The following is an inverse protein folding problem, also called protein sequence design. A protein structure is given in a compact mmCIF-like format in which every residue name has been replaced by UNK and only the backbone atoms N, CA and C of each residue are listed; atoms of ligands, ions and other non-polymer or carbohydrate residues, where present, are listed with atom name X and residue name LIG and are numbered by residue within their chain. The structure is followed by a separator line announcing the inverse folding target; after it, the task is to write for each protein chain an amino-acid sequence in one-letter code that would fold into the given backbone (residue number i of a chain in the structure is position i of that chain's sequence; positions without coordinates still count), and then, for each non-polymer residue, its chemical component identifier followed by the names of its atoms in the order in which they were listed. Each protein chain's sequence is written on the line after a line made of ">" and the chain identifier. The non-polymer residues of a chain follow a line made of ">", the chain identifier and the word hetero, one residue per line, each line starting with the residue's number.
data_IF_056406759407
#
_entry.id   IF_056406759407
#
_cell.length_a   1.000
_cell.length_b   1.000
_cell.length_c   1.000
_cell.angle_alpha   90.00
_cell.angle_beta   90.00
_cell.angle_gamma   90.00
#
_symmetry.space_group_name_H-M   'P 1'
#
loop_
_entity.id
_entity.type
_entity.pdbx_description
1 polymer ?
#
# COMPACT_ATOMS: atom_id res chain seq x y z
N UNK A 1 6.13 -15.43 20.21
CA UNK A 1 6.33 -15.98 18.20
C UNK A 1 5.06 -15.35 17.68
N UNK A 2 5.02 -14.83 16.50
CA UNK A 2 3.79 -14.79 15.71
C UNK A 2 3.98 -15.61 14.55
N UNK A 3 3.13 -16.45 14.70
CA UNK A 3 3.16 -16.88 13.48
C UNK A 3 2.05 -16.67 12.74
N UNK A 4 2.21 -15.55 11.93
CA UNK A 4 1.73 -15.10 10.46
C UNK A 4 2.57 -15.67 9.03
N UNK A 5 2.92 -16.29 9.12
CA UNK A 5 3.53 -16.98 7.46
C UNK A 5 3.17 -17.42 6.96
N UNK A 6 1.60 -17.98 7.16
CA UNK A 6 0.63 -18.54 6.78
C UNK A 6 0.22 -17.52 5.18
N UNK A 7 0.92 -18.60 4.06
CA UNK A 7 0.95 -18.25 2.73
C UNK A 7 -0.65 -19.00 2.20
N UNK A 8 -1.14 -19.38 2.40
CA UNK A 8 -2.44 -20.33 2.21
C UNK A 8 -3.54 -19.56 3.04
N UNK A 9 -5.07 -19.51 2.32
CA UNK A 9 -5.95 -18.65 3.19
C UNK A 9 -6.95 -20.12 2.63
N UNK A 10 -8.03 -19.99 3.28
CA UNK A 10 -9.95 -20.58 3.34
C UNK A 10 -10.42 -19.60 4.10
N UNK A 11 -11.53 -19.35 3.07
CA UNK A 11 -13.14 -18.81 3.55
C UNK A 11 -14.17 -19.54 3.19
N UNK A 12 -15.04 -19.12 4.27
CA UNK A 12 -15.93 -19.62 4.40
C UNK A 12 -17.25 -18.38 4.26
N UNK A 13 -18.54 -18.90 4.10
CA UNK A 13 -19.53 -17.68 3.77
C UNK A 13 -20.97 -18.17 4.35
N UNK A 14 -21.93 -17.44 4.36
CA UNK A 14 -23.18 -17.82 5.03
C UNK A 14 -24.59 -16.95 4.60
N UNK A 15 -25.28 -17.55 4.53
CA UNK A 15 -26.43 -16.56 4.07
C UNK A 15 -27.23 -15.68 5.62
N UNK A 16 -27.42 -14.72 6.23
CA UNK A 16 -27.32 -14.33 7.27
C UNK A 16 -28.84 -14.31 7.57
N UNK A 17 -29.63 -14.42 6.61
CA UNK A 17 -31.15 -14.38 6.32
C UNK A 17 -32.02 -16.02 6.85
N UNK A 18 -30.55 -16.89 6.56
CA UNK A 18 -31.30 -18.35 6.81
C UNK A 18 -31.44 -18.62 8.46
N UNK A 19 -32.55 -19.44 8.41
CA UNK A 19 -32.52 -19.58 10.21
C UNK A 19 -31.78 -20.08 11.28
N UNK A 20 -31.02 -21.08 9.96
CA UNK A 20 -29.64 -22.04 10.74
C UNK A 20 -28.85 -21.78 9.79
N UNK A 21 -28.06 -20.61 9.87
CA UNK A 21 -27.06 -20.43 8.97
C UNK A 21 -25.58 -21.19 8.93
N UNK A 22 -25.30 -22.38 8.04
CA UNK A 22 -24.03 -23.28 7.90
C UNK A 22 -23.29 -22.71 7.12
N UNK A 23 -21.89 -22.58 7.79
CA UNK A 23 -20.82 -22.21 7.02
C UNK A 23 -20.63 -22.94 5.75
N UNK A 24 -20.63 -22.40 4.72
CA UNK A 24 -19.65 -23.05 3.24
C UNK A 24 -18.82 -22.74 2.57
N UNK A 25 -17.73 -23.39 2.03
CA UNK A 25 -16.54 -23.37 1.72
C UNK A 25 -17.06 -22.37 0.41
N UNK A 26 -15.86 -21.42 0.66
CA UNK A 26 -15.99 -21.06 -1.19
C UNK A 26 -15.31 -21.68 -2.02
N UNK A 27 -13.41 -21.55 -1.54
CA UNK A 27 -12.60 -22.74 -2.23
C UNK A 27 -11.95 -23.55 -1.60
N UNK A 28 -11.31 -24.77 -1.64
CA UNK A 28 -10.65 -25.45 -0.98
C UNK A 28 -9.76 -25.12 -0.72
N UNK A 29 -8.61 -24.86 0.31
CA UNK A 29 -7.27 -24.86 0.24
C UNK A 29 -5.84 -25.03 -0.37
N UNK A 30 -5.60 -24.48 -0.73
CA UNK A 30 -4.03 -24.88 -2.15
C UNK A 30 -3.49 -24.06 -1.51
N UNK A 31 -2.37 -24.55 -0.76
CA UNK A 31 -0.18 -24.46 -0.70
C UNK A 31 -0.53 -23.09 -1.58
N UNK A 32 -0.10 -22.21 -0.69
CA UNK A 32 0.68 -20.92 -1.48
C UNK A 32 -0.16 -20.35 -2.38
N UNK A 33 -1.46 -20.19 -2.06
CA UNK A 33 -3.19 -19.24 -2.78
C UNK A 33 -3.75 -18.70 -1.28
N UNK A 34 -3.60 -17.75 -2.09
CA UNK A 34 -4.02 -16.64 -0.61
C UNK A 34 -5.51 -16.01 -1.46
N UNK A 35 -6.57 -15.96 -0.69
CA UNK A 35 -7.28 -15.53 -1.25
C UNK A 35 -8.59 -14.71 -0.32
N UNK A 36 -9.27 -13.67 -0.38
CA UNK A 36 -10.39 -13.10 0.16
C UNK A 36 -11.18 -12.47 -0.69
N UNK A 37 -12.84 -12.27 -0.09
CA UNK A 37 -14.02 -12.18 -0.83
C UNK A 37 -14.45 -11.31 -0.27
N UNK A 38 -14.90 -10.53 -1.02
CA UNK A 38 -15.91 -9.24 -0.20
C UNK A 38 -16.89 -9.27 -1.08
N UNK A 39 -18.09 -8.99 -0.38
CA UNK A 39 -19.44 -8.73 -1.44
C UNK A 39 -19.86 -7.14 -1.13
N UNK A 40 -20.37 -6.69 -2.62
CA UNK A 40 -20.80 -5.67 -2.45
C UNK A 40 -21.93 -5.45 -4.00
N UNK A 41 -23.21 -4.59 -3.64
CA UNK A 41 -23.99 -4.41 -4.97
C UNK A 41 -24.57 -6.05 -5.43
N UNK A 42 -24.24 -6.95 -4.83
CA UNK A 42 -24.88 -8.27 -5.34
C UNK A 42 -24.01 -9.20 -6.34
N UNK A 43 -22.60 -8.66 -6.16
CA UNK A 43 -21.63 -8.98 -6.27
C UNK A 43 -20.11 -9.68 -5.89
N UNK A 44 -19.73 -10.47 -6.08
CA UNK A 44 -18.31 -10.62 -4.90
C UNK A 44 -17.05 -10.98 -5.73
N UNK A 45 -16.51 -10.07 -5.20
CA UNK A 45 -15.01 -10.23 -5.49
C UNK A 45 -13.76 -10.59 -4.87
N UNK A 46 -12.80 -11.63 -5.34
CA UNK A 46 -12.20 -12.38 -5.08
C UNK A 46 -10.38 -11.52 -5.51
N UNK A 47 -9.82 -11.08 -4.42
CA UNK A 47 -8.73 -10.69 -4.22
C UNK A 47 -7.95 -11.98 -3.80
N UNK A 48 -7.01 -12.09 -5.15
CA UNK A 48 -6.27 -13.50 -4.77
C UNK A 48 -5.32 -13.54 -5.34
N UNK A 49 -4.06 -14.23 -5.36
CA UNK A 49 -2.81 -14.48 -5.76
C UNK A 49 -2.46 -16.02 -7.04
N UNK A 50 -3.93 -16.31 -7.11
CA UNK A 50 -4.11 -17.64 -7.83
C UNK A 50 -3.58 -17.44 -9.13
N UNK A 51 -2.97 -17.93 -9.95
CA UNK A 51 -2.22 -17.71 -11.36
C UNK A 51 -1.75 -16.19 -11.29
N UNK A 52 -1.80 -15.05 -10.75
CA UNK A 52 -1.18 -13.92 -10.36
C UNK A 52 -0.08 -13.35 -9.08
N UNK A 53 1.05 -13.68 -9.26
CA UNK A 53 1.86 -13.68 -8.08
C UNK A 53 1.46 -12.40 -6.81
N UNK A 54 1.60 -11.53 -7.86
CA UNK A 54 0.92 -10.15 -7.17
C UNK A 54 -0.21 -9.62 -7.19
N UNK A 55 -0.76 -10.46 -7.06
CA UNK A 55 -2.30 -10.93 -6.78
C UNK A 55 -3.30 -10.01 -8.36
N UNK A 56 -4.48 -10.70 -7.93
CA UNK A 56 -5.79 -9.84 -8.58
C UNK A 56 -6.55 -9.37 -8.31
N UNK A 57 -7.89 -9.19 -9.21
CA UNK A 57 -8.78 -9.33 -8.75
C UNK A 57 -9.90 -10.30 -9.86
N UNK A 58 -10.86 -11.05 -9.10
CA UNK A 58 -11.91 -11.66 -9.95
C UNK A 58 -12.98 -11.50 -9.55
N UNK A 59 -14.12 -11.13 -10.41
CA UNK A 59 -15.77 -11.03 -9.75
C UNK A 59 -16.10 -12.04 -10.23
N UNK A 60 -17.50 -12.54 -9.14
CA UNK A 60 -18.60 -13.36 -9.66
C UNK A 60 -20.06 -13.03 -9.20
N UNK A 61 -20.95 -13.15 -9.97
CA UNK A 61 -22.47 -13.31 -9.53
C UNK A 61 -22.73 -14.20 -8.70
N UNK A 62 -22.37 -15.28 -7.99
CA UNK A 62 -22.16 -16.01 -7.00
C UNK A 62 -20.88 -16.73 -6.41
N UNK A 63 -21.61 -17.24 -5.08
CA UNK A 63 -20.45 -17.60 -4.43
C UNK A 63 -21.02 -19.29 -3.98
N UNK A 64 -22.17 -19.48 -4.55
CA UNK A 64 -22.64 -21.26 -4.92
C UNK A 64 -22.15 -21.87 -5.59
N UNK A 65 -22.05 -20.90 -6.88
CA UNK A 65 -21.58 -21.57 -8.51
C UNK A 65 -20.62 -20.70 -9.02
N UNK A 66 -19.54 -20.16 -8.37
CA UNK A 66 -18.61 -18.67 -8.75
C UNK A 66 -18.34 -19.22 -10.25
N UNK A 67 -18.67 -18.44 -11.25
CA UNK A 67 -17.92 -18.21 -12.03
C UNK A 67 -16.92 -17.04 -12.79
N UNK A 68 -15.96 -16.76 -11.95
CA UNK A 68 -14.72 -16.11 -11.37
C UNK A 68 -14.50 -15.65 -12.77
N UNK A 69 -14.42 -14.26 -13.33
CA UNK A 69 -13.83 -13.57 -14.42
C UNK A 69 -12.84 -12.41 -13.95
N UNK A 70 -11.98 -12.14 -14.25
CA UNK A 70 -10.81 -11.30 -14.66
C UNK A 70 -11.73 -9.56 -14.20
N UNK A 71 -11.41 -9.24 -12.77
CA UNK A 71 -12.05 -7.70 -12.61
C UNK A 71 -10.79 -6.76 -12.93
N UNK A 72 -9.73 -7.25 -12.26
CA UNK A 72 -8.45 -6.04 -12.45
C UNK A 72 -7.73 -7.24 -12.40
N UNK A 73 -6.62 -7.28 -14.14
CA UNK A 73 -5.99 -7.98 -14.23
C UNK A 73 -4.55 -8.21 -13.31
N UNK A 74 -3.74 -8.71 -12.84
CA UNK A 74 -2.45 -8.88 -12.51
C UNK A 74 -1.56 -8.02 -13.36
N UNK A 75 -0.22 -7.67 -12.70
CA UNK A 75 0.60 -6.34 -12.89
C UNK A 75 2.18 -6.69 -12.59
N UNK A 76 2.71 -6.97 -13.25
CA UNK A 76 4.07 -7.08 -12.84
C UNK A 76 4.85 -6.53 -11.94
N UNK A 77 5.51 -6.39 -10.85
CA UNK A 77 5.91 -5.83 -9.91
C UNK A 77 4.79 -4.96 -9.53
N UNK A 78 3.50 -4.99 -9.00
CA UNK A 78 2.70 -4.26 -8.62
C UNK A 78 1.73 -5.21 -8.30
N UNK A 79 1.95 -4.51 -6.59
CA UNK A 79 1.07 -5.68 -5.44
C UNK A 79 -0.28 -5.07 -5.38
N UNK A 80 -1.23 -5.53 -5.95
CA UNK A 80 -2.86 -4.86 -5.75
C UNK A 80 -3.27 -5.29 -4.74
N UNK A 81 -3.68 -4.55 -3.60
CA UNK A 81 -3.69 -4.30 -2.60
C UNK A 81 -5.56 -4.49 -2.65
N UNK A 82 -6.26 -4.32 -1.16
CA UNK A 82 -7.41 -4.56 -0.85
C UNK A 82 -8.39 -3.39 -1.73
N UNK A 83 -9.59 -3.51 -1.47
CA UNK A 83 -10.85 -2.50 -2.05
C UNK A 83 -11.94 -2.53 -0.91
N UNK A 84 -12.01 -0.94 -1.01
CA UNK A 84 -13.11 -0.18 -0.24
C UNK A 84 -14.26 -0.25 -1.26
N UNK A 85 -15.84 -0.02 -0.95
CA UNK A 85 -16.56 0.09 -1.81
C UNK A 85 -17.80 1.18 -1.25
N UNK A 86 -18.30 2.30 -2.00
CA UNK A 86 -19.31 2.85 -1.59
C UNK A 86 -20.16 2.53 -2.81
N UNK A 87 -21.27 3.29 -2.55
CA UNK A 87 -22.39 3.19 -3.53
C UNK A 87 -22.38 3.19 -5.06
N UNK A 88 -21.10 4.39 -5.84
CA UNK A 88 -21.15 4.18 -6.45
C UNK A 88 -19.45 4.04 -7.12
N UNK A 89 -18.68 3.89 -6.13
CA UNK A 89 -17.28 3.44 -6.08
C UNK A 89 -16.80 2.73 -5.98
N UNK A 90 -15.31 1.95 -6.41
CA UNK A 90 -14.60 1.12 -5.64
C UNK A 90 -13.09 1.76 -5.83
N UNK A 91 -12.30 2.00 -4.26
CA UNK A 91 -11.46 2.11 -4.69
C UNK A 91 -10.66 1.06 -4.22
N UNK A 92 -9.35 1.23 -5.10
CA UNK A 92 -8.20 0.08 -5.11
C UNK A 92 -6.77 0.89 -4.53
N UNK A 93 -5.53 -0.02 -3.74
CA UNK A 93 -4.75 0.25 -3.26
C UNK A 93 -3.41 -0.86 -4.25
N UNK A 94 -2.75 0.26 -4.57
CA UNK A 94 -1.63 -0.78 -5.41
C UNK A 94 -0.39 -0.20 -4.77
N UNK A 95 0.63 -1.14 -4.32
CA UNK A 95 2.06 -0.60 -4.19
C UNK A 95 3.17 -1.27 -5.18
N UNK A 96 3.96 -0.03 -5.78
CA UNK A 96 5.18 -0.32 -6.69
C UNK A 96 5.87 0.74 -6.77
N UNK A 97 7.02 -0.02 -6.81
CA UNK A 97 8.63 0.68 -6.62
C UNK A 97 8.27 1.70 -5.01
N UNK A 98 8.10 0.72 -4.21
CA UNK A 98 7.84 1.69 -3.07
C UNK A 98 7.10 2.46 -2.91
N UNK A 99 5.89 2.89 -3.81
CA UNK A 99 5.32 3.80 -3.35
C UNK A 99 4.00 2.75 -3.45
N UNK A 100 3.43 3.79 -3.13
CA UNK A 100 1.46 3.19 -2.47
C UNK A 100 0.77 4.31 -3.73
N UNK A 101 -0.50 3.75 -4.02
CA UNK A 101 -1.36 4.65 -4.77
C UNK A 101 -2.31 4.11 -4.75
N UNK A 102 -3.76 4.97 -5.17
CA UNK A 102 -5.07 4.82 -4.69
C UNK A 102 -5.73 5.01 -6.49
N UNK A 103 -6.59 4.03 -6.75
CA UNK A 103 -7.09 3.74 -7.93
C UNK A 103 -8.37 4.14 -7.30
N UNK A 104 -9.49 5.15 -7.98
CA UNK A 104 -10.66 5.24 -7.69
C UNK A 104 -11.73 4.85 -9.35
N UNK A 105 -11.84 3.71 -9.51
CA UNK A 105 -13.22 3.66 -10.22
C UNK A 105 -14.92 3.49 -9.85
N UNK A 106 -15.71 4.20 -11.15
CA UNK A 106 -16.84 4.81 -10.54
C UNK A 106 -17.53 3.58 -11.35
N UNK A 107 -18.65 2.67 -11.15
CA UNK A 107 -19.37 1.79 -10.90
C UNK A 107 -20.39 1.89 -12.45
N UNK A 108 -20.32 3.14 -12.02
CA UNK A 108 -21.53 3.65 -13.44
C UNK A 108 -21.15 3.80 -14.56
N UNK A 109 -20.16 4.71 -14.59
CA UNK A 109 -19.68 4.92 -16.20
C UNK A 109 -18.29 3.83 -15.85
N UNK A 110 -17.97 3.20 -15.35
CA UNK A 110 -16.55 2.09 -15.44
C UNK A 110 -15.24 3.19 -15.75
N UNK A 111 -15.11 4.15 -15.11
CA UNK A 111 -14.08 4.95 -15.66
C UNK A 111 -13.25 5.00 -14.14
N UNK A 112 -11.64 4.46 -14.69
CA UNK A 112 -10.70 4.04 -13.20
C UNK A 112 -9.80 4.83 -13.29
N UNK A 113 -9.25 6.08 -12.53
CA UNK A 113 -8.26 6.73 -12.41
C UNK A 113 -7.59 7.10 -11.76
N UNK A 114 -6.06 7.12 -11.17
CA UNK A 114 -5.11 7.31 -9.88
C UNK A 114 -6.06 8.94 -9.60
N UNK A 115 -5.82 8.61 -8.20
CA UNK A 115 -6.15 9.44 -7.08
C UNK A 115 -4.76 10.15 -7.00
N UNK A 116 -4.34 10.90 -7.76
CA UNK A 116 -3.24 11.83 -7.03
C UNK A 116 -3.47 12.68 -5.86
N UNK A 117 -3.10 12.56 -5.30
CA UNK A 117 -3.47 14.10 -4.12
C UNK A 117 -2.27 15.03 -3.70
N UNK A 118 -1.46 14.31 -3.93
CA UNK A 118 -0.29 16.03 -4.05
C UNK A 118 0.57 15.94 -4.98
N UNK A 119 1.00 16.97 -5.11
CA UNK A 119 2.35 17.60 -6.42
C UNK A 119 3.87 17.03 -5.91
N UNK A 120 3.90 16.10 -4.34
CA UNK A 120 5.22 16.15 -3.70
C UNK A 120 5.24 14.25 -4.78
N UNK A 121 6.38 13.85 -4.82
CA UNK A 121 6.09 12.67 -6.13
C UNK A 121 6.74 11.34 -4.65
N UNK A 122 6.95 11.71 -3.39
CA UNK A 122 6.66 10.94 -2.55
C UNK A 122 5.95 11.07 -1.31
N UNK A 123 4.79 9.95 -1.60
CA UNK A 123 4.10 10.20 -0.07
C UNK A 123 3.32 9.01 0.33
N UNK A 124 2.58 8.96 0.97
CA UNK A 124 2.19 7.94 1.66
C UNK A 124 0.47 7.98 1.59
N UNK A 125 -0.50 7.46 0.72
CA UNK A 125 -1.88 8.05 0.47
C UNK A 125 -2.60 6.54 1.35
N UNK A 126 -4.02 6.71 1.99
CA UNK A 126 -4.55 5.86 2.61
C UNK A 126 -6.23 6.22 2.45
N UNK A 127 -6.72 5.73 1.85
CA UNK A 127 -7.98 5.50 2.18
C UNK A 127 -8.67 5.07 3.25
N UNK A 128 -10.12 5.65 4.07
CA UNK A 128 -11.04 5.01 4.65
C UNK A 128 -12.03 5.73 4.49
N UNK A 129 -13.06 4.81 5.06
CA UNK A 129 -14.40 5.61 5.46
C UNK A 129 -14.09 5.46 7.25
N UNK A 130 -14.65 6.33 7.29
CA UNK A 130 -14.96 7.08 9.14
C UNK A 130 -16.45 6.87 9.73
N UNK A 131 -17.02 6.59 8.44
CA UNK A 131 -18.75 6.57 9.07
C UNK A 131 -18.81 4.51 8.31
N UNK A 132 -19.77 4.02 8.67
CA UNK A 132 -20.05 2.18 8.25
C UNK A 132 -21.54 2.86 6.99
N UNK A 133 -21.80 3.97 6.86
CA UNK A 133 -23.45 4.25 5.44
C UNK A 133 -21.93 4.42 4.54
N UNK A 134 -22.09 3.63 3.54
CA UNK A 134 -21.38 3.33 2.22
C UNK A 134 -22.21 4.29 1.33
N UNK A 135 -23.04 4.79 1.41
CA UNK A 135 -23.93 5.12 0.44
C UNK A 135 -23.87 7.26 0.49
N UNK A 136 -22.36 7.26 -0.19
CA UNK A 136 -21.56 8.47 0.40
C UNK A 136 -20.27 8.57 -0.71
N UNK A 137 -20.18 9.76 -1.20
CA UNK A 137 -19.23 10.05 -2.08
C UNK A 137 -18.53 10.92 -1.33
N UNK A 138 -18.30 10.62 -0.02
CA UNK A 138 -16.79 11.24 0.34
C UNK A 138 -16.35 10.04 1.60
N UNK A 139 -14.83 10.10 1.34
CA UNK A 139 -13.50 9.40 1.79
C UNK A 139 -13.08 10.26 2.65
N UNK A 140 -12.07 9.59 3.65
CA UNK A 140 -10.92 10.15 4.57
C UNK A 140 -9.69 9.48 3.78
N UNK A 141 -9.22 10.24 3.48
CA UNK A 141 -7.50 10.16 3.26
C UNK A 141 -6.40 10.71 3.87
N UNK A 142 -6.06 9.67 4.51
CA UNK A 142 -4.73 10.00 5.24
C UNK A 142 -3.71 10.42 4.31
N UNK A 143 -3.02 11.01 4.79
CA UNK A 143 -1.68 11.44 3.86
C UNK A 143 -0.50 11.57 4.97
N UNK A 144 0.61 11.18 4.51
CA UNK A 144 1.84 11.63 4.66
C UNK A 144 2.80 11.45 4.17
N UNK A 145 4.56 12.11 4.22
CA UNK A 145 5.38 12.13 3.55
C UNK A 145 6.90 12.35 4.19
N UNK A 146 7.50 12.16 3.80
CA UNK A 146 9.34 12.19 4.56
C UNK A 146 9.54 13.78 5.04
N UNK A 147 9.00 14.20 4.78
CA UNK A 147 8.63 16.03 4.65
C UNK A 147 7.05 16.52 5.59
N UNK A 148 6.48 15.95 5.18
CA UNK A 148 4.82 16.84 5.37
C UNK A 148 4.46 15.42 6.74
N UNK A 149 4.15 16.11 7.79
CA UNK A 149 3.51 15.70 8.84
C UNK A 149 1.96 14.70 8.23
N UNK A 150 1.73 14.30 9.34
CA UNK A 150 0.59 13.41 8.74
C UNK A 150 -0.77 14.40 8.55
N UNK A 151 -1.15 13.82 7.66
CA UNK A 151 -2.76 14.94 7.52
C UNK A 151 -3.61 13.87 6.96
N UNK A 152 -4.88 13.97 7.31
CA UNK A 152 -6.34 13.48 7.22
C UNK A 152 -7.22 14.48 6.62
N UNK A 153 -7.61 14.02 5.53
CA UNK A 153 -8.72 14.82 4.57
C UNK A 153 -10.22 14.65 4.51
N UNK A 154 -10.63 14.90 4.34
CA UNK A 154 -12.27 14.81 3.52
C UNK A 154 -12.14 14.93 2.58
N UNK A 155 -12.03 13.97 1.61
CA UNK A 155 -12.30 14.25 -0.18
C UNK A 155 -13.67 13.69 -0.40
N UNK A 156 -14.77 14.45 -1.44
CA UNK A 156 -15.64 13.94 -2.31
C UNK A 156 -15.28 13.71 -3.46
N UNK A 157 -15.14 12.33 -4.12
CA UNK A 157 -15.00 11.57 -5.36
C UNK A 157 -15.40 12.46 -6.56
N UNK A 158 -16.82 12.79 -6.45
CA UNK A 158 -17.35 14.15 -7.34
C UNK A 158 -16.81 14.68 -7.68
N UNK A 159 -16.72 15.59 -6.72
CA UNK A 159 -16.62 17.14 -7.21
C UNK A 159 -15.29 17.34 -6.81
N UNK A 160 -14.20 16.16 -6.38
CA UNK A 160 -12.64 16.21 -6.17
C UNK A 160 -12.76 17.51 -5.11
N UNK A 161 -13.48 17.93 -4.29
CA UNK A 161 -13.19 18.74 -3.09
C UNK A 161 -12.50 18.43 -2.01
N UNK A 162 -11.29 18.57 -1.56
CA UNK A 162 -10.61 18.12 -0.49
C UNK A 162 -10.35 19.24 0.63
N UNK A 163 -10.98 19.11 1.65
CA UNK A 163 -10.89 19.63 2.94
C UNK A 163 -9.92 18.93 4.28
N UNK A 164 -9.04 19.85 4.83
CA UNK A 164 -8.00 19.44 6.12
C UNK A 164 -9.43 19.17 6.78
N UNK A 165 -9.06 17.67 7.87
CA UNK A 165 -9.88 17.67 8.81
C UNK A 165 -8.88 17.52 9.93
N UNK A 166 -7.67 17.21 9.52
CA UNK A 166 -6.84 16.79 10.65
C UNK A 166 -5.40 17.25 10.44
N UNK A 167 -4.74 17.60 11.06
CA UNK A 167 -2.84 17.36 10.73
C UNK A 167 -2.52 17.21 12.43
N UNK A 168 -1.12 16.42 11.82
CA UNK A 168 -0.39 16.22 12.94
C UNK A 168 0.35 17.68 13.73
N UNK A 169 0.08 17.88 15.12
CA UNK A 169 1.08 18.81 15.66
C UNK A 169 2.21 18.43 16.13
N UNK A 170 3.33 19.45 15.43
CA UNK A 170 4.60 19.36 16.21
C UNK A 170 5.21 20.52 17.08
N UNK A 171 5.09 20.53 18.23
CA UNK A 171 5.01 21.29 19.26
C UNK A 171 6.36 22.29 19.40
N UNK A 172 7.57 21.90 18.27
CA UNK A 172 8.80 21.91 18.54
C UNK A 172 8.80 23.02 16.67
N UNK A 173 7.54 23.23 16.13
CA UNK A 173 7.70 23.62 14.86
C UNK A 173 8.43 22.45 13.66
N UNK A 174 7.62 22.51 12.61
CA UNK A 174 8.02 22.19 11.42
C UNK A 174 7.21 23.14 10.15
N UNK A 175 8.80 22.76 9.44
CA UNK A 175 7.92 23.61 7.97
C UNK A 175 8.93 22.45 6.73
N UNK A 176 7.75 21.60 6.05
CA UNK A 176 8.16 21.15 5.24
C UNK A 176 8.75 21.67 3.81
N UNK A 177 8.97 22.95 3.81
CA UNK A 177 9.65 23.80 2.98
C UNK A 177 11.60 23.49 3.35
N UNK A 178 11.99 22.67 4.46
CA UNK A 178 13.06 23.14 4.81
C UNK A 178 13.47 21.68 4.31
N UNK A 179 13.02 20.72 4.02
CA UNK A 179 13.46 19.58 3.70
C UNK A 179 13.50 19.00 2.33
N UNK A 180 14.27 18.54 1.57
CA UNK A 180 14.61 17.49 0.40
C UNK A 180 14.10 16.20 0.25
N UNK A 181 13.16 15.96 -0.41
CA UNK A 181 12.70 14.32 -0.48
C UNK A 181 13.63 14.21 -1.83
N UNK A 182 14.15 13.00 -2.33
CA UNK A 182 14.89 12.32 -3.34
C UNK A 182 14.69 11.39 -3.25
N UNK A 183 14.69 10.34 -4.42
CA UNK A 183 14.17 9.26 -4.88
C UNK A 183 15.82 8.62 -6.19
N UNK A 184 16.04 7.67 -5.66
CA UNK A 184 17.38 6.98 -6.30
C UNK A 184 17.04 5.55 -6.65
N UNK A 185 17.77 4.85 -7.84
CA UNK A 185 17.84 3.34 -7.48
C UNK A 185 19.13 3.37 -7.34
N UNK A 186 19.49 2.27 -6.83
CA UNK A 186 20.83 2.04 -6.28
C UNK A 186 21.16 0.26 -7.03
N UNK A 187 22.06 0.29 -8.01
CA UNK A 187 21.85 -1.34 -8.39
C UNK A 187 22.80 -2.17 -7.34
N UNK A 188 22.36 -3.42 -6.61
CA UNK A 188 22.76 -4.38 -6.12
C UNK A 188 23.73 -5.02 -6.66
N UNK A 189 24.57 -6.33 -6.15
CA UNK A 189 25.70 -7.16 -6.26
C UNK A 189 25.44 -7.99 -7.46
N UNK A 190 23.57 -8.60 -7.55
CA UNK A 190 23.01 -9.31 -8.79
C UNK A 190 22.50 -8.12 -9.91
N UNK A 191 22.49 -6.99 -9.90
CA UNK A 191 21.96 -6.47 -10.92
C UNK A 191 20.76 -5.62 -10.81
N UNK A 192 19.61 -6.02 -9.77
CA UNK A 192 18.58 -5.47 -9.33
C UNK A 192 18.75 -4.34 -8.83
N UNK A 193 17.83 -3.47 -9.07
CA UNK A 193 17.46 -1.63 -8.85
C UNK A 193 16.62 -1.37 -7.45
N UNK A 194 17.38 -1.39 -6.63
CA UNK A 194 16.76 -1.30 -5.17
C UNK A 194 16.85 0.11 -5.48
N UNK A 195 15.45 0.70 -4.89
CA UNK A 195 14.83 1.99 -4.47
C UNK A 195 15.50 2.42 -3.08
N UNK A 196 16.10 3.63 -3.30
CA UNK A 196 16.23 4.88 -2.32
C UNK A 196 15.42 5.75 -1.78
N UNK A 197 14.78 6.05 -1.01
CA UNK A 197 14.28 7.58 -0.30
C UNK A 197 15.34 8.09 0.55
N UNK A 198 15.60 9.29 -0.19
CA UNK A 198 16.79 10.17 0.97
C UNK A 198 15.78 11.44 1.12
N UNK A 199 16.00 11.20 2.62
CA UNK A 199 15.37 12.94 3.26
C UNK A 199 16.62 13.66 3.67
N UNK A 200 16.57 15.07 3.54
CA UNK A 200 17.75 15.63 4.24
C UNK A 200 17.69 17.10 4.38
N UNK A 201 18.06 17.94 5.31
CA UNK A 201 17.49 19.63 5.31
C UNK A 201 18.02 20.23 4.20
N UNK A 202 17.40 21.15 3.52
CA UNK A 202 17.73 21.96 2.38
C UNK A 202 19.61 22.34 2.45
N UNK A 203 19.74 22.52 3.68
CA UNK A 203 21.31 23.17 3.98
C UNK A 203 22.12 22.23 4.08
N UNK A 204 22.10 21.04 3.81
CA UNK A 204 23.14 19.98 4.55
C UNK A 204 23.75 19.82 3.02
N UNK A 205 25.25 20.16 3.58
CA UNK A 205 26.29 19.91 1.95
C UNK A 205 26.44 18.82 1.68
N UNK A 206 26.92 18.74 1.11
CA UNK A 206 26.86 17.39 -0.69
C UNK A 206 28.23 17.36 -0.65
N UNK A 207 29.02 18.11 -0.19
CA UNK A 207 30.55 17.96 -0.09
C UNK A 207 31.00 16.61 0.34
N UNK A 208 30.62 16.12 0.44
CA UNK A 208 31.07 14.74 1.28
C UNK A 208 31.53 14.85 2.57
N UNK A 209 31.23 15.98 3.59
CA UNK A 209 31.21 15.46 4.85
C UNK A 209 29.94 15.58 5.71
N UNK A 210 28.70 15.29 5.06
CA UNK A 210 27.55 14.99 5.88
C UNK A 210 27.73 13.84 5.80
N UNK A 211 27.28 13.22 7.61
CA UNK A 211 27.42 12.18 7.60
C UNK A 211 25.25 11.24 6.65
N UNK A 212 25.76 9.95 6.87
CA UNK A 212 24.69 9.48 6.34
C UNK A 212 23.64 8.22 7.20
N UNK A 213 22.78 8.47 7.36
CA UNK A 213 21.95 6.83 7.92
C UNK A 213 21.26 5.96 6.96
N UNK A 214 22.10 5.05 6.85
CA UNK A 214 21.22 4.18 5.91
C UNK A 214 19.83 3.11 6.99
N UNK A 215 19.04 3.32 6.58
CA UNK A 215 18.02 1.98 7.23
C UNK A 215 17.23 1.33 6.16
N UNK A 216 17.06 0.07 6.00
CA UNK A 216 16.18 -0.87 5.68
C UNK A 216 15.72 -2.43 6.46
N UNK A 217 14.54 -2.57 6.31
CA UNK A 217 13.94 -3.39 7.19
C UNK A 217 14.18 -5.30 6.32
N UNK A 218 13.56 -5.18 5.32
CA UNK A 218 13.78 -6.58 4.51
C UNK A 218 12.90 -7.86 5.12
N UNK A 219 12.07 -7.79 5.74
CA UNK A 219 11.56 -9.12 6.39
C UNK A 219 10.21 -9.12 6.48
N UNK A 220 9.41 -9.93 6.20
CA UNK A 220 8.16 -10.48 6.79
C UNK A 220 7.54 -9.76 5.45
N UNK A 221 7.61 -9.67 4.33
CA UNK A 221 7.07 -8.66 3.07
C UNK A 221 6.34 -7.15 3.52
N UNK A 222 7.15 -6.85 4.78
CA UNK A 222 6.57 -5.59 5.65
C UNK A 222 7.62 -4.39 4.37
N UNK A 223 6.78 -3.45 3.82
CA UNK A 223 7.28 -2.50 2.88
C UNK A 223 7.48 -1.25 4.20
N UNK A 224 8.22 -0.93 3.90
CA UNK A 224 8.90 0.42 4.87
C UNK A 224 8.77 1.76 3.67
N UNK A 225 7.21 2.17 4.49
CA UNK A 225 6.45 3.10 3.45
C UNK A 225 7.15 4.48 4.10
N UNK A 226 8.03 5.65 2.80
CA UNK A 226 8.50 6.84 3.46
C UNK A 226 7.54 7.93 4.08
N UNK A 227 7.11 7.23 4.73
CA UNK A 227 6.09 8.46 5.82
C UNK A 227 6.68 9.42 6.70
N UNK A 228 5.75 10.52 6.92
CA UNK A 228 6.58 11.41 8.47
C UNK A 228 7.19 10.83 9.54
N UNK A 229 8.19 10.94 9.86
CA UNK A 229 8.54 10.87 11.16
C UNK A 229 9.52 11.95 11.76
N UNK A 230 8.87 11.96 13.28
CA UNK A 230 9.47 13.42 14.70
C UNK A 230 11.04 12.65 14.86
N UNK A 231 11.13 11.28 14.92
CA UNK A 231 12.16 11.00 15.18
C UNK A 231 13.78 11.06 14.28
N UNK A 232 13.17 10.87 13.03
CA UNK A 232 14.10 11.24 12.01
C UNK A 232 14.15 12.36 11.50
N UNK A 233 13.78 13.48 11.70
CA UNK A 233 13.73 14.37 11.88
C UNK A 233 14.62 15.23 12.49
N UNK A 234 14.70 14.68 13.64
CA UNK A 234 15.43 14.66 15.30
C UNK A 234 17.35 15.09 14.96
N UNK A 235 17.31 13.72 13.77
CA UNK A 235 19.07 13.46 13.00
C UNK A 235 18.83 14.60 11.61
N UNK A 236 17.91 14.45 10.96
CA UNK A 236 17.97 15.62 9.62
C UNK A 236 18.32 17.05 10.39
N UNK A 237 17.50 17.21 11.33
CA UNK A 237 18.00 18.69 11.91
C UNK A 237 19.69 18.94 12.11
N UNK A 238 20.28 18.22 12.48
CA UNK A 238 21.45 17.59 12.94
C UNK A 238 22.50 17.26 11.60
N UNK A 239 22.15 18.02 10.43
CA UNK A 239 22.78 17.40 9.30
C UNK A 239 22.93 16.11 8.84
N UNK A 240 22.49 15.30 9.24
CA UNK A 240 22.35 13.82 9.00
C UNK A 240 21.44 13.39 8.05
N UNK A 241 21.77 13.08 6.88
CA UNK A 241 20.84 12.44 5.70
C UNK A 241 20.42 11.16 6.03
N UNK A 242 18.91 11.00 6.15
CA UNK A 242 18.43 9.93 5.99
C UNK A 242 17.94 9.21 4.85
N UNK A 243 18.28 8.12 4.59
CA UNK A 243 18.13 7.17 3.78
C UNK A 243 17.45 5.78 3.71
N UNK A 244 16.11 5.97 3.28
CA UNK A 244 15.49 4.55 3.46
C UNK A 244 15.66 3.65 2.47
N UNK A 245 16.42 2.44 2.43
CA UNK A 245 16.52 1.71 1.61
C UNK A 245 15.55 0.89 1.35
N UNK A 246 14.76 0.51 0.30
CA UNK A 246 13.51 -0.53 -0.34
C UNK A 246 14.03 -1.88 -0.43
N UNK A 247 14.80 -2.63 0.68
CA UNK A 247 15.23 -3.57 0.67
C UNK A 247 14.24 -5.09 -0.14
N UNK A 248 15.18 -6.00 -0.82
CA UNK A 248 14.14 -7.06 -0.48
C UNK A 248 14.33 -8.21 0.48
N UNK A 249 12.80 -8.49 0.52
CA UNK A 249 12.52 -8.75 1.58
C UNK A 249 10.96 -8.37 2.12
N UNK A 250 10.88 -7.58 1.84
CA UNK A 250 9.65 -6.15 1.82
C UNK A 250 8.94 -7.04 0.53
N UNK A 251 7.95 -5.82 0.34
CA UNK A 251 6.65 -5.89 -1.19
C UNK A 251 6.66 -4.90 -1.61
N UNK A 252 8.12 -4.05 -1.76
CA UNK A 252 7.99 -2.98 -2.37
C UNK A 252 7.67 -2.85 -3.68
N UNK A 253 8.50 -4.00 -4.18
CA UNK A 253 8.14 -4.79 -5.94
C UNK A 253 7.43 -5.32 -5.70
N UNK A 254 6.48 -5.91 -4.88
CA UNK A 254 5.60 -7.35 -5.22
C UNK A 254 5.96 -8.26 -4.19
N UNK A 255 5.33 -9.48 -4.90
CA UNK A 255 5.43 -10.83 -4.00
C UNK A 255 7.06 -11.27 -4.43
N UNK A 256 7.39 -11.02 -5.56
CA UNK A 256 8.76 -11.86 -5.80
C UNK A 256 9.51 -11.09 -5.14
N UNK A 257 9.46 -9.68 -5.25
CA UNK A 257 10.65 -9.16 -3.85
C UNK A 257 10.64 -9.57 -2.58
N UNK A 258 9.67 -9.94 -2.09
CA UNK A 258 9.86 -10.36 -0.48
C UNK A 258 10.19 -12.14 -0.91
N UNK A 259 9.99 -12.84 -2.21
CA UNK A 259 10.42 -14.51 -1.91
C UNK A 259 12.09 -14.07 -2.16
N UNK A 260 12.60 -13.62 -3.22
CA UNK A 260 13.88 -12.91 -3.62
C UNK A 260 14.56 -12.12 -1.98
N UNK A 261 14.35 -12.50 -1.00
CA UNK A 261 14.79 -11.70 0.30
C UNK A 261 14.34 -12.64 1.69
N UNK A 262 13.63 -13.66 1.34
CA UNK A 262 13.51 -14.68 2.63
C UNK A 262 14.00 -16.38 2.24
N UNK A 263 13.92 -16.49 3.77
CA UNK A 263 14.64 -18.14 3.70
C UNK A 263 16.32 -18.16 2.94
N UNK A 264 16.31 -19.18 2.06
CA UNK A 264 18.30 -19.35 1.62
C UNK A 264 17.91 -17.79 0.53
N UNK A 265 17.37 -16.84 0.29
CA UNK A 265 17.37 -16.50 -0.49
C UNK A 265 17.53 -14.62 0.59
N UNK A 266 17.43 -15.00 1.82
CA UNK A 266 17.97 -13.86 2.83
C UNK A 266 19.17 -13.06 2.66
N UNK A 267 20.05 -13.88 1.94
CA UNK A 267 21.44 -12.91 2.05
C UNK A 267 21.06 -11.90 1.24
N UNK A 268 20.28 -12.00 -0.18
CA UNK A 268 20.13 -10.80 -0.62
C UNK A 268 19.44 -9.28 -0.11
N UNK A 269 18.88 -10.04 1.15
CA UNK A 269 18.54 -8.46 1.77
C UNK A 269 19.29 -7.69 2.40
N UNK A 270 20.21 -8.49 2.55
CA UNK A 270 21.52 -8.00 3.09
C UNK A 270 22.80 -7.38 2.31
N UNK A 271 22.49 -7.34 0.94
CA UNK A 271 23.24 -7.05 -0.34
C UNK A 271 22.82 -6.25 -0.84
N UNK A 272 21.42 -6.15 -0.45
CA UNK A 272 21.15 -5.08 -1.47
C UNK A 272 21.27 -3.50 -0.67
#
# INVERSE_FOLDING_TARGET
>A
MCIRDSNTSEQYFFDVNEKDPKPKLIKKRQRGILYSVNSWDGKFYNHTNENAEDFKIDISDSLEKPDWKTFIAAKDEVLIGGLTFLKNWIIRSETSDALDKLFVKNITTGIEEELIFSDETVYVPGASLMQRDKNTDEIYISYSSPKTQSRVYSYNLNSKEKKLVKEQEIPSGHNPEDYIVERIDCRSHDGRMVPLTITRHKNTKLDGSAKLLLYGYGSYGSSMNPSFSTTRLSLINRDIIWVTAHIRGGMEKGMKWWKEGKLLNKKNTFED
#
